data_IF_418667431061
#
_entry.id   IF_418667431061
#
_cell.length_a   1.000
_cell.length_b   1.000
_cell.length_c   1.000
_cell.angle_alpha   90.00
_cell.angle_beta   90.00
_cell.angle_gamma   90.00
#
_symmetry.space_group_name_H-M   'P 1'
#
loop_
_entity.id
_entity.type
_entity.pdbx_description
1 polymer ?
#
# COMPACT_ATOMS: atom_id res chain seq x y z
N UNK A 1 13.15 -1.22 -14.42
CA UNK A 1 12.38 -1.93 -15.59
C UNK A 1 10.92 -1.34 -15.40
N UNK A 2 10.23 -1.40 -16.41
CA UNK A 2 8.38 -0.73 -16.47
C UNK A 2 7.94 -2.43 -16.59
N UNK A 3 6.21 -2.25 -15.73
CA UNK A 3 5.69 -3.38 -15.82
C UNK A 3 4.41 -2.81 -15.91
N UNK A 4 3.69 -3.38 -17.22
CA UNK A 4 2.32 -3.39 -17.16
C UNK A 4 1.21 -4.46 -17.29
N UNK A 5 -0.07 -4.35 -16.55
CA UNK A 5 -0.96 -5.48 -17.02
C UNK A 5 -1.46 -5.75 -18.19
N UNK A 6 -1.14 -4.71 -19.07
CA UNK A 6 -1.34 -4.59 -20.30
C UNK A 6 -0.66 -5.72 -21.28
N UNK A 7 -1.43 -6.32 -21.70
CA UNK A 7 -0.34 -7.64 -22.50
C UNK A 7 0.68 -7.07 -23.73
N UNK A 8 -0.14 -6.05 -24.12
CA UNK A 8 0.74 -5.12 -25.52
C UNK A 8 0.55 -3.73 -24.81
N UNK A 9 1.64 -3.29 -23.83
CA UNK A 9 1.82 -2.30 -23.69
C UNK A 9 2.72 -1.32 -24.77
N UNK A 10 2.90 0.22 -24.67
CA UNK A 10 3.44 0.78 -24.95
C UNK A 10 5.13 0.69 -25.17
N UNK A 11 4.84 0.16 -23.80
CA UNK A 11 6.98 -0.03 -23.13
C UNK A 11 6.76 -0.88 -22.30
N UNK A 12 7.80 -1.72 -21.99
CA UNK A 12 8.04 -2.51 -20.93
C UNK A 12 7.29 -3.88 -20.77
N UNK A 13 7.28 -4.63 -20.04
CA UNK A 13 6.62 -5.82 -19.98
C UNK A 13 5.62 -5.54 -19.84
N UNK A 14 4.95 -6.48 -20.65
CA UNK A 14 3.03 -6.89 -20.12
C UNK A 14 3.02 -8.07 -19.32
N UNK A 15 1.53 -8.33 -19.44
CA UNK A 15 0.87 -9.56 -19.01
C UNK A 15 1.49 -9.29 -17.32
N UNK A 16 2.12 -8.17 -16.66
CA UNK A 16 3.00 -8.51 -15.43
C UNK A 16 1.39 -7.84 -14.15
N UNK A 17 1.45 -8.81 -13.55
CA UNK A 17 0.15 -8.37 -12.55
C UNK A 17 1.24 -7.62 -10.84
N UNK A 18 0.76 -6.54 -10.54
CA UNK A 18 0.93 -6.02 -9.79
C UNK A 18 0.24 -6.66 -8.11
N UNK A 19 -0.82 -7.16 -8.05
CA UNK A 19 -1.71 -7.62 -7.56
C UNK A 19 -0.42 -9.31 -6.98
N UNK A 20 -0.52 -10.13 -8.03
CA UNK A 20 -0.18 -11.35 -8.19
C UNK A 20 1.31 -11.59 -8.56
N UNK A 21 1.78 -10.94 -9.22
CA UNK A 21 3.04 -10.87 -9.80
C UNK A 21 4.12 -10.51 -8.52
N UNK A 22 5.40 -10.93 -8.41
CA UNK A 22 6.56 -11.00 -7.64
C UNK A 22 7.20 -9.34 -8.16
N UNK A 23 7.80 -8.73 -7.45
CA UNK A 23 8.42 -7.74 -7.89
C UNK A 23 10.27 -8.10 -6.91
N UNK A 24 10.85 -7.98 -7.85
CA UNK A 24 12.52 -8.25 -8.11
C UNK A 24 12.40 -7.26 -6.78
N UNK A 25 13.39 -8.09 -5.98
CA UNK A 25 13.91 -7.51 -4.26
C UNK A 25 15.25 -6.54 -4.88
N UNK A 26 15.32 -5.45 -4.26
CA UNK A 26 16.22 -4.36 -3.80
C UNK A 26 16.54 -3.36 -4.85
N UNK A 27 15.41 -2.92 -5.40
CA UNK A 27 15.16 -1.91 -5.99
C UNK A 27 15.73 -0.24 -5.42
N UNK A 28 16.17 0.54 -6.53
CA UNK A 28 16.15 1.88 -5.83
C UNK A 28 15.34 2.53 -5.24
N UNK A 29 14.12 2.49 -6.61
CA UNK A 29 13.35 3.65 -7.07
C UNK A 29 11.89 2.81 -7.20
N UNK A 30 11.07 2.52 -6.70
CA UNK A 30 9.71 2.39 -7.59
C UNK A 30 8.63 3.53 -7.84
N UNK A 31 8.59 3.58 -9.11
CA UNK A 31 7.85 4.50 -9.54
C UNK A 31 6.23 3.65 -10.08
N UNK A 32 5.35 4.17 -8.47
CA UNK A 32 3.90 3.68 -9.25
C UNK A 32 2.57 4.46 -9.86
N UNK A 33 2.15 4.54 -11.08
CA UNK A 33 1.44 4.97 -11.76
C UNK A 33 -0.19 4.09 -11.67
N UNK A 34 -0.57 4.07 -10.72
CA UNK A 34 -2.02 3.02 -10.26
C UNK A 34 -3.02 4.13 -11.57
N UNK A 35 -4.53 3.09 -11.90
CA UNK A 35 -5.87 3.76 -12.38
C UNK A 35 -6.34 4.44 -11.39
N UNK A 36 -6.40 5.74 -11.40
CA UNK A 36 -7.60 6.33 -10.15
C UNK A 36 -9.34 5.99 -10.26
N UNK A 37 -9.20 4.71 -9.83
CA UNK A 37 -10.44 4.14 -9.35
C UNK A 37 -10.75 3.98 -10.93
N UNK A 38 -12.54 4.03 -11.16
CA UNK A 38 -13.16 4.05 -12.47
C UNK A 38 -13.08 5.41 -12.99
N UNK A 39 -12.33 6.11 -13.09
CA UNK A 39 -12.14 7.07 -13.79
C UNK A 39 -12.06 6.99 -15.12
N UNK A 40 -11.11 5.83 -16.02
CA UNK A 40 -11.28 5.43 -16.69
C UNK A 40 -10.79 3.93 -16.90
N UNK A 41 -12.10 3.07 -17.30
CA UNK A 41 -11.36 1.70 -17.44
C UNK A 41 -10.86 1.50 -18.58
N UNK A 42 -9.64 0.92 -18.12
CA UNK A 42 -8.60 0.37 -19.09
C UNK A 42 -8.53 -0.78 -19.92
N UNK A 43 -8.84 -2.35 -18.79
CA UNK A 43 -9.26 -3.60 -19.58
C UNK A 43 -10.83 -3.95 -19.90
N UNK A 44 -10.49 -3.76 -20.90
CA UNK A 44 -12.02 -4.37 -21.82
C UNK A 44 -12.72 -2.99 -22.66
N UNK A 45 -11.83 -1.74 -22.47
CA UNK A 45 -12.20 -0.45 -23.12
C UNK A 45 -11.02 -0.19 -23.72
N UNK A 46 -9.92 -0.17 -23.01
CA UNK A 46 -8.60 0.56 -23.79
C UNK A 46 -7.67 -0.42 -24.14
N UNK A 47 -7.66 -1.99 -23.73
CA UNK A 47 -7.42 -3.07 -23.98
C UNK A 47 -7.71 -4.00 -23.94
N UNK A 48 -7.74 -5.12 -24.93
CA UNK A 48 -8.17 -6.62 -24.16
C UNK A 48 -9.54 -6.74 -23.61
N UNK A 49 -9.54 -7.90 -23.13
CA UNK A 49 -10.47 -8.24 -22.28
C UNK A 49 -10.92 -7.42 -20.90
N UNK A 50 -11.89 -7.66 -20.22
CA UNK A 50 -12.00 -7.41 -18.79
C UNK A 50 -10.80 -8.32 -18.42
N UNK A 51 -10.22 -7.68 -17.27
CA UNK A 51 -9.55 -7.96 -16.39
C UNK A 51 -9.84 -8.07 -14.51
N UNK A 52 -9.76 -9.32 -14.11
CA UNK A 52 -10.41 -9.25 -12.97
C UNK A 52 -9.25 -8.31 -11.46
N UNK A 53 -8.35 -8.14 -11.86
CA UNK A 53 -7.27 -7.46 -10.93
C UNK A 53 -6.99 -6.34 -11.65
N UNK A 54 -7.72 -5.88 -12.60
CA UNK A 54 -7.77 -4.26 -12.75
C UNK A 54 -8.23 -3.42 -11.67
N UNK A 55 -7.59 -2.73 -11.13
CA UNK A 55 -7.75 -1.46 -10.26
C UNK A 55 -9.17 -0.79 -10.83
N UNK A 56 -8.95 -0.47 -11.90
CA UNK A 56 -10.03 0.79 -12.82
C UNK A 56 -11.57 -0.03 -13.08
N UNK A 57 -11.54 -1.37 -12.49
CA UNK A 57 -12.95 -2.34 -12.39
C UNK A 57 -13.51 -2.53 -11.07
N UNK A 58 -12.52 -2.48 -10.18
CA UNK A 58 -12.66 -1.98 -8.91
C UNK A 58 -14.42 -2.11 -8.84
N UNK A 59 -15.34 -2.77 -7.99
CA UNK A 59 -16.66 -2.64 -7.35
C UNK A 59 -16.92 -1.55 -7.10
N UNK A 60 -16.32 -1.42 -5.31
CA UNK A 60 -16.23 0.51 -5.04
C UNK A 60 -15.43 1.02 -4.74
N UNK A 61 -15.16 1.65 -4.22
CA UNK A 61 -13.49 2.78 -3.75
C UNK A 61 -13.17 1.62 -2.33
N UNK A 62 -13.61 1.52 -1.40
CA UNK A 62 -12.94 0.71 -0.22
C UNK A 62 -12.27 -1.00 -1.54
N UNK A 63 -12.84 -1.41 -2.10
CA UNK A 63 -11.97 -2.78 -2.80
C UNK A 63 -10.78 -1.91 -3.34
N UNK A 64 -11.24 -0.58 -4.45
CA UNK A 64 -10.15 -0.33 -4.95
C UNK A 64 -8.59 0.25 -3.68
N UNK A 65 -9.38 0.90 -2.82
CA UNK A 65 -8.69 1.11 -1.98
C UNK A 65 -7.72 -0.16 -1.37
N UNK A 66 -8.06 -1.47 -0.98
CA UNK A 66 -7.56 -2.74 -0.48
C UNK A 66 -6.83 -3.15 -1.05
N UNK A 67 -6.86 -3.22 -2.67
CA UNK A 67 -5.81 -3.63 -3.85
C UNK A 67 -5.22 -2.33 -3.82
N UNK A 68 -4.80 -1.38 -4.32
CA UNK A 68 -3.79 -0.47 -4.05
C UNK A 68 -2.88 -0.58 -2.71
N UNK A 69 -3.16 -0.58 -1.61
CA UNK A 69 -2.65 -0.93 -0.35
C UNK A 69 -1.82 -1.68 -0.83
N UNK A 70 -2.65 -3.15 -1.29
CA UNK A 70 -1.86 -4.36 -1.26
C UNK A 70 -0.73 -4.20 -2.42
N UNK A 71 -0.71 -3.80 -3.32
CA UNK A 71 0.01 -3.07 -4.12
C UNK A 71 1.38 -1.98 -3.48
N UNK A 72 0.76 -1.28 -2.70
CA UNK A 72 1.70 0.01 -2.30
C UNK A 72 3.31 -1.11 -1.23
N UNK A 73 2.14 -1.76 -0.29
CA UNK A 73 2.94 -2.45 0.12
C UNK A 73 3.93 -3.41 -0.12
N UNK A 74 3.31 -4.22 -1.07
CA UNK A 74 4.43 -4.90 -2.34
C UNK A 74 5.40 -4.24 -3.13
N UNK A 75 5.18 -3.10 -3.17
CA UNK A 75 6.44 -1.80 -3.67
C UNK A 75 7.27 -1.71 -2.75
N UNK A 76 6.79 -1.05 -1.51
CA UNK A 76 7.50 -0.97 -0.60
C UNK A 76 8.37 -1.93 -0.06
N UNK A 77 8.19 -2.85 0.09
CA UNK A 77 8.97 -4.52 0.65
C UNK A 77 9.85 -4.65 -0.25
N UNK A 78 9.79 -4.15 -1.61
CA UNK A 78 10.59 -4.80 -3.07
C UNK A 78 11.97 -3.46 -2.96
N UNK A 79 11.75 -2.46 -2.31
CA UNK A 79 12.61 -1.26 -2.07
C UNK A 79 13.69 -2.15 -1.46
N UNK A 80 15.12 -1.54 -1.48
CA UNK A 80 16.10 -1.82 -0.94
C UNK A 80 16.35 -0.23 0.44
N UNK A 81 16.79 -1.10 1.84
CA UNK A 81 17.32 0.06 2.13
C UNK A 81 17.58 1.02 1.58
N UNK A 82 17.10 2.38 1.85
CA UNK A 82 17.62 3.53 1.48
C UNK A 82 16.46 3.88 0.09
N UNK A 83 15.79 2.96 0.13
CA UNK A 83 15.17 3.34 -1.59
C UNK A 83 14.37 4.11 -1.48
N UNK A 84 13.28 4.58 -2.35
CA UNK A 84 12.56 5.22 -2.63
C UNK A 84 10.78 4.57 -3.21
N UNK A 85 10.00 5.15 -2.71
CA UNK A 85 8.75 4.76 -3.51
C UNK A 85 7.99 5.98 -3.97
N UNK A 86 7.73 5.93 -5.10
CA UNK A 86 7.31 7.34 -5.62
C UNK A 86 5.69 6.98 -6.19
N UNK A 87 4.76 7.41 -5.85
CA UNK A 87 3.33 7.10 -5.94
C UNK A 87 2.52 8.39 -6.60
N UNK A 88 1.84 8.39 -7.89
CA UNK A 88 1.70 9.45 -8.76
C UNK A 88 0.16 9.10 -8.57
N UNK A 89 -1.01 9.84 -8.07
CA UNK A 89 -2.25 9.66 -7.98
C UNK A 89 -3.04 10.59 -7.94
N UNK A 90 -4.27 11.08 -7.81
CA UNK A 90 -5.06 12.54 -8.35
C UNK A 90 -6.46 12.11 -7.26
N UNK A 91 -7.37 12.56 -7.15
CA UNK A 91 -8.28 12.82 -6.79
C UNK A 91 -9.37 12.76 -7.90
N UNK A 92 -10.76 12.26 -7.05
CA UNK A 92 -12.02 11.91 -8.10
C UNK A 92 -13.13 12.05 -7.74
N UNK A 93 -13.73 12.83 -8.15
CA UNK A 93 -15.07 12.49 -8.06
C UNK A 93 -16.10 11.14 -8.52
N UNK A 94 -16.59 10.45 -7.96
CA UNK A 94 -17.68 9.44 -8.42
C UNK A 94 -18.93 9.63 -7.68
N UNK A 95 -20.50 9.70 -8.65
CA UNK A 95 -21.31 9.59 -8.06
C UNK A 95 -22.02 10.64 -7.56
N UNK A 96 -21.35 11.98 -7.61
CA UNK A 96 -21.28 13.35 -6.35
C UNK A 96 -20.54 13.27 -5.42
N UNK A 97 -19.90 12.34 -5.00
CA UNK A 97 -18.72 11.89 -3.87
C UNK A 97 -17.28 12.71 -4.14
N UNK A 98 -16.52 12.78 -3.23
CA UNK A 98 -15.57 13.34 -3.46
C UNK A 98 -14.37 12.37 -2.78
N UNK A 99 -13.35 11.89 -3.51
CA UNK A 99 -12.43 10.94 -2.68
C UNK A 99 -10.92 11.46 -3.41
N UNK A 100 -10.38 11.16 -2.23
CA UNK A 100 -8.71 12.11 -1.96
C UNK A 100 -7.88 10.58 -1.99
N UNK A 101 -7.69 10.02 -3.03
CA UNK A 101 -7.03 9.07 -2.96
C UNK A 101 -5.28 9.15 -2.34
N UNK A 102 -4.94 10.53 -2.12
CA UNK A 102 -3.53 10.35 -1.83
C UNK A 102 -3.31 10.31 -0.10
N UNK A 103 -4.85 10.90 0.36
CA UNK A 103 -4.99 11.16 1.57
C UNK A 103 -5.46 9.40 2.06
N UNK A 104 -6.61 8.95 1.45
CA UNK A 104 -6.98 7.72 1.82
C UNK A 104 -6.21 6.40 1.85
N UNK A 105 -4.97 6.55 0.65
CA UNK A 105 -4.54 5.21 0.86
C UNK A 105 -3.33 5.51 1.67
N UNK A 106 -2.52 4.06 1.75
CA UNK A 106 -1.74 3.62 2.63
C UNK A 106 -0.11 4.87 2.41
N UNK A 107 -0.13 4.95 3.33
CA UNK A 107 1.90 5.50 3.27
C UNK A 107 2.28 4.89 3.98
N UNK A 108 3.69 4.62 3.41
CA UNK A 108 4.45 3.76 3.83
C UNK A 108 5.75 4.53 3.56
N UNK A 109 6.69 3.98 5.22
CA UNK A 109 8.05 4.82 5.04
C UNK A 109 7.92 6.05 5.51
N UNK A 110 8.64 7.28 5.79
CA UNK A 110 9.60 8.26 5.95
C UNK A 110 9.16 9.41 5.01
N UNK A 111 7.35 10.05 5.19
CA UNK A 111 7.46 11.17 3.97
C UNK A 111 8.54 11.89 3.58
N UNK A 112 9.34 11.79 2.70
CA UNK A 112 10.35 12.49 2.21
C UNK A 112 9.81 14.34 1.02
N UNK A 113 8.74 13.46 0.57
CA UNK A 113 8.26 15.07 -0.21
C UNK A 113 6.64 14.78 -0.90
N UNK A 114 5.91 15.70 -1.62
CA UNK A 114 4.55 15.82 -1.54
C UNK A 114 4.63 16.84 -2.52
N UNK A 115 4.50 16.18 -4.02
CA UNK A 115 4.67 17.42 -5.41
C UNK A 115 3.46 17.02 -5.54
N UNK A 116 2.43 18.69 -5.86
CA UNK A 116 1.24 18.71 -6.27
C UNK A 116 1.97 19.56 -8.09
N UNK A 117 1.21 18.32 -9.14
CA UNK A 117 1.40 18.22 -10.60
C UNK A 117 0.06 19.28 -11.01
N UNK A 118 -0.32 20.51 -11.65
CA UNK A 118 -0.84 20.96 -11.97
C UNK A 118 -1.10 20.54 -13.37
N UNK A 119 -2.89 20.48 -13.83
CA UNK A 119 -3.17 19.12 -15.18
C UNK A 119 -3.57 20.45 -16.15
N UNK A 120 -2.83 21.18 -16.96
CA UNK A 120 -3.75 21.72 -18.28
C UNK A 120 -4.86 20.99 -19.04
N UNK A 121 -5.70 21.55 -19.61
CA UNK A 121 -6.94 20.80 -20.24
C UNK A 121 -7.22 19.49 -19.74
N UNK A 122 -7.76 19.00 -18.57
CA UNK A 122 -8.29 18.04 -17.99
C UNK A 122 -9.76 18.06 -18.13
N UNK A 123 -9.92 16.78 -18.11
CA UNK A 123 -11.58 16.79 -18.55
C UNK A 123 -12.10 17.34 -17.55
N UNK A 124 -11.83 17.70 -16.80
CA UNK A 124 -12.88 18.20 -15.31
C UNK A 124 -13.14 20.08 -15.76
N UNK A 125 -12.42 20.29 -16.85
CA UNK A 125 -12.39 21.74 -17.45
C UNK A 125 -13.62 22.17 -18.58
N UNK A 126 -13.95 21.05 -19.43
CA UNK A 126 -14.45 20.68 -20.84
C UNK A 126 -15.93 20.24 -19.84
N UNK A 127 -15.97 19.54 -18.67
CA UNK A 127 -17.74 19.82 -18.59
C UNK A 127 -18.02 20.54 -17.84
N UNK A 128 -19.44 20.64 -18.27
CA UNK A 128 -20.83 21.68 -17.51
C UNK A 128 -21.45 20.33 -16.43
N UNK A 129 -20.85 20.99 -15.37
CA UNK A 129 -21.88 20.81 -13.96
C UNK A 129 -23.11 21.32 -13.93
N UNK A 130 -23.96 20.88 -13.33
CA UNK A 130 -25.64 20.84 -13.21
C UNK A 130 -25.42 22.04 -12.09
N UNK A 131 -24.54 21.45 -10.77
CA UNK A 131 -24.13 22.44 -9.63
C UNK A 131 -22.55 22.83 -9.66
N UNK A 132 -22.08 23.86 -9.10
CA UNK A 132 -20.68 24.66 -8.72
C UNK A 132 -20.31 23.52 -8.55
N UNK A 133 -18.74 23.35 -9.11
CA UNK A 133 -18.11 22.54 -7.85
C UNK A 133 -17.00 23.01 -8.80
N UNK A 134 -16.06 22.79 -7.70
CA UNK A 134 -14.44 22.73 -8.24
C UNK A 134 -13.93 22.27 -8.90
N UNK A 135 -13.41 22.03 -9.94
CA UNK A 135 -12.64 21.45 -10.81
C UNK A 135 -11.41 20.46 -9.66
N UNK A 136 -11.18 19.48 -10.40
CA UNK A 136 -9.69 18.46 -9.76
C UNK A 136 -9.22 18.88 -11.02
N UNK A 137 -8.05 19.53 -10.73
CA UNK A 137 -7.29 20.12 -12.12
C UNK A 137 -5.39 19.63 -11.62
N UNK A 138 -5.56 19.07 -10.46
CA UNK A 138 -4.16 18.28 -9.71
C UNK A 138 -4.19 16.74 -9.24
N UNK A 139 -2.87 16.50 -10.19
CA UNK A 139 -2.36 15.07 -9.29
C UNK A 139 -1.02 15.15 -8.41
N UNK A 140 -0.85 14.61 -7.29
CA UNK A 140 -0.12 14.42 -6.61
C UNK A 140 0.69 13.05 -6.36
N UNK A 141 2.39 13.67 -6.47
CA UNK A 141 3.81 12.74 -6.45
C UNK A 141 3.83 12.90 -4.94
N UNK A 142 3.70 11.62 -4.54
CA UNK A 142 4.13 11.55 -2.89
C UNK A 142 5.39 10.62 -3.13
N UNK A 143 6.53 10.82 -2.59
CA UNK A 143 8.01 10.41 -2.06
C UNK A 143 7.94 9.95 -0.79
N UNK A 144 8.46 8.54 -0.97
CA UNK A 144 8.29 8.15 0.60
C UNK A 144 9.47 7.73 0.76
N UNK A 145 10.77 7.48 1.66
CA UNK A 145 11.89 6.79 1.75
C UNK A 145 11.85 5.80 3.13
N UNK A 146 12.00 4.71 2.23
CA UNK A 146 12.39 3.29 3.00
C UNK A 146 13.84 3.41 3.91
N UNK A 147 13.47 3.82 5.47
CA UNK A 147 14.47 3.73 6.64
C UNK A 147 14.41 2.35 6.70
N UNK A 148 15.77 2.12 7.93
CA UNK A 148 15.49 0.69 8.39
C UNK A 148 14.74 0.39 9.09
N UNK A 149 14.15 0.97 9.57
CA UNK A 149 12.68 1.37 10.52
C UNK A 149 11.28 0.74 9.84
N UNK A 150 10.86 0.01 9.78
CA UNK A 150 9.43 -0.15 9.16
C UNK A 150 8.54 0.23 10.38
N UNK A 151 8.42 1.47 9.83
CA UNK A 151 6.80 2.59 10.04
C UNK A 151 5.99 1.89 9.71
N UNK A 152 4.91 1.02 9.91
CA UNK A 152 3.64 0.45 9.75
C UNK A 152 3.03 1.59 10.16
N UNK A 153 2.45 3.05 9.49
CA UNK A 153 1.03 3.55 10.15
C UNK A 153 -0.17 3.12 9.99
N UNK A 154 -0.75 3.36 11.24
CA UNK A 154 -2.20 2.47 11.20
C UNK A 154 -3.02 3.91 10.89
N UNK A 155 -4.16 3.59 10.20
CA UNK A 155 -5.10 4.77 10.34
C UNK A 155 -5.96 4.02 10.95
N UNK A 156 -6.38 4.74 12.30
CA UNK A 156 -7.66 3.57 12.67
C UNK A 156 -8.93 4.57 12.82
N UNK A 157 -9.49 3.52 11.76
CA UNK A 157 -10.74 4.26 11.61
C UNK A 157 -11.71 3.56 12.37
N UNK A 158 -12.60 4.14 13.53
CA UNK A 158 -13.11 4.00 14.63
C UNK A 158 -14.63 2.75 14.41
N UNK A 159 -14.50 2.03 13.37
CA UNK A 159 -15.70 1.17 13.15
C UNK A 159 -14.84 0.19 12.59
N UNK A 160 -14.56 -0.79 12.92
CA UNK A 160 -13.93 -2.04 12.57
C UNK A 160 -13.12 -3.25 13.62
N UNK A 161 -13.95 -4.21 13.56
CA UNK A 161 -13.11 -5.01 14.16
C UNK A 161 -12.21 -5.64 13.38
N UNK A 162 -10.98 -5.76 13.59
CA UNK A 162 -9.85 -6.73 12.53
C UNK A 162 -9.82 -7.48 13.67
N UNK A 163 -10.07 -8.82 12.50
CA UNK A 163 -9.99 -10.10 12.19
C UNK A 163 -8.40 -10.43 11.87
N UNK A 164 -7.42 -10.49 12.83
CA UNK A 164 -6.09 -10.97 12.08
C UNK A 164 -6.00 -12.02 11.79
N UNK A 165 -6.14 -12.89 10.82
CA UNK A 165 -5.92 -14.75 10.61
C UNK A 165 -5.21 -14.77 11.18
N UNK A 166 -5.41 -16.55 12.09
CA UNK A 166 -4.40 -17.22 12.64
C UNK A 166 -2.78 -16.85 11.71
N UNK A 167 -3.09 -17.46 10.70
CA UNK A 167 -2.05 -17.91 9.36
C UNK A 167 -0.93 -16.58 9.21
N UNK A 168 -1.74 -15.39 9.07
CA UNK A 168 -0.99 -13.84 9.08
C UNK A 168 0.17 -13.43 10.22
N UNK A 169 -0.50 -13.98 11.70
CA UNK A 169 0.13 -14.23 12.92
C UNK A 169 1.68 -15.06 12.52
N UNK A 170 1.43 -16.20 12.36
CA UNK A 170 2.56 -17.22 12.10
C UNK A 170 3.46 -16.66 11.49
N UNK A 171 3.10 -15.95 10.43
CA UNK A 171 4.02 -15.34 9.23
C UNK A 171 5.36 -14.57 9.69
N UNK A 172 4.65 -13.69 10.66
CA UNK A 172 5.52 -12.69 11.30
C UNK A 172 7.02 -13.55 11.92
N UNK A 173 8.19 -12.64 11.63
CA UNK A 173 9.40 -12.98 11.61
C UNK A 173 9.42 -12.71 13.18
N UNK A 174 10.73 -13.64 14.04
CA UNK A 174 10.50 -13.12 15.56
C UNK A 174 11.21 -11.66 15.67
N UNK A 175 11.80 -10.80 14.73
CA UNK A 175 12.04 -9.39 15.00
C UNK A 175 10.60 -8.77 15.17
N UNK A 176 10.17 -8.77 14.27
CA UNK A 176 8.54 -8.17 13.85
C UNK A 176 7.72 -8.45 15.16
N UNK A 177 7.46 -9.62 15.69
CA UNK A 177 6.63 -9.81 16.60
C UNK A 177 6.92 -9.56 18.32
N UNK A 178 8.87 -9.44 18.60
CA UNK A 178 9.29 -8.76 19.67
C UNK A 178 9.08 -7.15 19.51
N UNK A 179 9.17 -6.98 18.23
CA UNK A 179 9.49 -5.06 18.31
C UNK A 179 8.07 -5.33 18.52
N UNK A 180 6.96 -5.54 17.32
CA UNK A 180 5.21 -4.92 17.78
C UNK A 180 4.91 -4.97 19.36
N UNK A 181 5.49 -6.25 20.06
CA UNK A 181 5.19 -6.08 21.47
C UNK A 181 5.78 -5.04 22.44
N UNK A 182 7.19 -5.06 21.90
CA UNK A 182 8.03 -3.73 22.66
C UNK A 182 7.00 -2.40 22.46
N UNK A 183 6.94 -2.29 21.05
CA UNK A 183 6.08 -0.86 20.65
C UNK A 183 4.44 -0.55 21.50
N UNK A 184 4.07 -1.76 21.53
CA UNK A 184 2.36 -1.75 22.34
C UNK A 184 2.60 -1.93 23.97
N UNK A 185 3.77 -1.76 24.80
CA UNK A 185 4.18 -1.79 26.05
C UNK A 185 5.18 -0.22 26.21
N UNK A 186 5.00 0.35 25.41
CA UNK A 186 5.89 1.90 25.51
C UNK A 186 7.55 1.78 25.10
N UNK A 187 7.56 1.11 24.89
CA UNK A 187 9.25 0.55 24.17
C UNK A 187 9.76 0.02 24.55
N UNK A 188 10.20 -0.04 25.90
CA UNK A 188 10.89 -0.97 27.10
C UNK A 188 10.24 -1.87 28.39
N UNK A 189 10.76 -2.89 27.99
CA UNK A 189 10.26 -3.68 28.93
C UNK A 189 11.65 -4.85 29.65
N UNK A 190 11.51 -5.72 30.71
CA UNK A 190 12.65 -6.68 31.10
C UNK A 190 11.75 -7.62 29.69
N UNK A 191 13.39 -8.52 30.16
CA UNK A 191 13.29 -9.36 29.29
C UNK A 191 12.34 -10.81 29.41
N UNK A 192 12.02 -11.06 31.04
CA UNK A 192 11.00 -11.50 31.64
C UNK A 192 9.85 -11.35 31.28
N UNK A 193 9.43 -9.61 31.34
CA UNK A 193 7.81 -9.66 31.12
C UNK A 193 7.62 -10.03 29.13
N UNK A 194 8.74 -9.52 28.27
CA UNK A 194 8.77 -10.22 26.61
C UNK A 194 8.50 -11.84 26.73
N UNK A 195 9.28 -12.51 27.67
CA UNK A 195 8.71 -13.65 27.65
C UNK A 195 7.22 -13.86 27.83
N UNK A 196 6.80 -13.58 28.99
CA UNK A 196 5.30 -13.96 29.65
C UNK A 196 4.49 -13.17 28.27
N UNK A 197 5.12 -11.78 27.96
CA UNK A 197 3.73 -11.17 27.05
C UNK A 197 3.51 -12.04 25.68
N UNK A 198 4.60 -12.91 25.20
CA UNK A 198 5.30 -13.71 23.77
C UNK A 198 4.55 -15.30 24.55
N UNK A 199 4.64 -15.71 25.66
CA UNK A 199 4.57 -17.41 25.97
C UNK A 199 2.82 -17.27 25.23
N UNK A 200 2.09 -16.61 25.27
CA UNK A 200 0.17 -17.02 24.56
C UNK A 200 0.24 -16.78 23.07
N UNK A 201 1.30 -16.27 22.43
CA UNK A 201 1.31 -15.79 21.27
C UNK A 201 1.64 -17.66 20.44
N UNK A 202 0.36 -17.62 19.21
CA UNK A 202 0.08 -18.72 18.27
C UNK A 202 2.27 -19.69 17.85
N UNK A 203 2.66 -18.24 17.71
CA UNK A 203 4.34 -18.62 17.09
C UNK A 203 5.45 -19.15 18.34
N UNK A 204 5.21 -19.03 19.65
CA UNK A 204 5.63 -19.30 21.00
C UNK A 204 5.18 -20.35 21.14
N UNK A 205 3.99 -20.74 21.10
CA UNK A 205 3.60 -21.77 21.55
C UNK A 205 3.77 -23.26 20.42
N UNK A 206 3.93 -22.84 19.17
CA UNK A 206 4.47 -23.81 18.20
C UNK A 206 5.59 -23.82 18.47
N UNK A 207 7.23 -23.40 18.95
CA UNK A 207 8.31 -23.36 19.23
C UNK A 207 8.55 -23.61 20.92
N UNK A 208 9.15 -25.12 21.39
CA UNK A 208 9.69 -25.08 22.65
C UNK A 208 10.70 -24.37 22.86
N UNK A 209 11.55 -23.71 21.74
CA UNK A 209 12.75 -22.79 22.18
C UNK A 209 12.75 -21.49 21.86
N UNK A 210 11.17 -20.75 22.32
CA UNK A 210 10.87 -19.64 21.41
C UNK A 210 11.76 -18.48 22.50
N UNK A 211 12.44 -18.93 23.87
CA UNK A 211 12.56 -17.86 24.83
C UNK A 211 14.36 -17.63 24.13
N UNK A 212 14.89 -18.90 23.48
CA UNK A 212 16.15 -18.59 22.88
C UNK A 212 16.38 -18.12 21.69
N UNK A 213 14.61 -18.05 21.00
CA UNK A 213 15.20 -17.16 19.93
C UNK A 213 14.79 -15.58 19.81
N UNK A 214 13.85 -15.73 21.21
CA UNK A 214 13.56 -13.91 21.39
C UNK A 214 15.26 -13.49 21.75
N UNK A 215 16.02 -14.15 22.53
CA UNK A 215 17.19 -13.90 22.90
C UNK A 215 18.45 -13.78 21.98
N UNK A 216 18.32 -14.40 20.93
CA UNK A 216 19.07 -14.47 19.62
C UNK A 216 18.53 -13.58 18.70
N UNK A 217 17.29 -12.84 18.86
CA UNK A 217 16.60 -12.09 17.97
C UNK A 217 17.12 -10.37 17.85
N UNK A 218 17.08 -10.20 19.80
CA UNK A 218 17.35 -9.17 20.68
C UNK A 218 18.94 -8.51 19.90
#
# INVERSE_FOLDING_TARGET
ILYDLNPNPAAGLGNWNALKDDVEDSADLVFFHPPYHNIITYSGNMWGKPHPDDLSRCENYDDFLEKLNLCIRKFYMALRRDGRLAVLVGDIRSAGKFYSIQRDMMQMGEAESFLVKAQFNCVSDSRRYKKPLIPIVTEYLLLFHKKDSLIVPFTYQDKGTFSISNTDIVALTWHHLIRMTLESIGGQCTLTELYERLSTHPKAKKNSHYKERIRATI
#
